data_IF_900497124840
#
_entry.id   IF_900497124840
#
_cell.length_a   1.000
_cell.length_b   1.000
_cell.length_c   1.000
_cell.angle_alpha   90.00
_cell.angle_beta   90.00
_cell.angle_gamma   90.00
#
_symmetry.space_group_name_H-M   'P 1'
#
loop_
_entity.id
_entity.type
_entity.pdbx_description
1 polymer ?
#
# COMPACT_ATOMS: atom_id res chain seq x y z
N UNK A 1 -14.68 11.94 -0.82
CA UNK A 1 -15.61 10.59 -1.46
C UNK A 1 -14.64 9.66 -1.04
N UNK A 2 -12.88 9.43 -1.14
CA UNK A 2 -12.30 8.54 -0.35
C UNK A 2 -12.57 8.07 0.80
N UNK A 3 -12.60 9.96 1.57
CA UNK A 3 -12.89 9.63 3.20
C UNK A 3 -14.03 8.57 4.18
N UNK A 4 -14.97 8.66 3.02
CA UNK A 4 -16.28 8.64 3.24
C UNK A 4 -16.37 7.06 2.62
N UNK A 5 -15.49 6.34 2.24
CA UNK A 5 -15.67 4.84 1.24
C UNK A 5 -16.52 5.20 0.72
N UNK A 6 -17.02 5.61 -0.71
CA UNK A 6 -17.97 5.57 -1.24
C UNK A 6 -17.13 5.41 -2.96
N UNK A 7 -16.67 4.08 -3.22
CA UNK A 7 -16.27 3.81 -3.93
C UNK A 7 -16.38 4.23 -5.73
N UNK A 8 -18.01 4.54 -5.59
CA UNK A 8 -18.94 4.69 -6.74
C UNK A 8 -18.73 6.00 -7.41
N UNK A 9 -18.09 7.06 -6.23
CA UNK A 9 -17.82 8.72 -6.54
C UNK A 9 -16.83 8.28 -6.94
N UNK A 10 -15.68 7.57 -6.39
CA UNK A 10 -14.49 7.80 -6.74
C UNK A 10 -14.30 7.16 -8.53
N UNK A 11 -14.87 5.99 -8.62
CA UNK A 11 -14.88 5.34 -9.97
C UNK A 11 -15.11 6.47 -10.76
N UNK A 12 -16.17 7.00 -11.03
CA UNK A 12 -16.67 8.16 -12.05
C UNK A 12 -15.76 9.73 -11.75
N UNK A 13 -14.68 9.79 -10.61
CA UNK A 13 -14.27 10.71 -10.73
C UNK A 13 -12.66 10.40 -11.64
N UNK A 14 -12.46 9.21 -11.67
CA UNK A 14 -11.35 8.65 -12.29
C UNK A 14 -11.58 8.67 -13.87
N UNK A 15 -13.25 7.81 -14.05
CA UNK A 15 -13.73 8.42 -15.44
C UNK A 15 -13.85 9.71 -16.22
N UNK A 16 -13.81 10.24 -15.10
CA UNK A 16 -14.09 11.85 -16.28
C UNK A 16 -12.73 12.64 -16.09
N UNK A 17 -11.18 11.19 -15.56
CA UNK A 17 -10.28 12.37 -15.95
C UNK A 17 -9.96 12.83 -14.81
N UNK A 18 -10.46 12.38 -13.57
CA UNK A 18 -9.24 13.09 -12.34
C UNK A 18 -8.25 12.38 -12.54
N UNK A 19 -7.09 12.41 -12.05
CA UNK A 19 -5.22 11.92 -11.81
C UNK A 19 -5.78 11.12 -11.31
N UNK A 20 -5.79 10.11 -10.80
CA UNK A 20 -5.47 8.71 -9.98
C UNK A 20 -4.80 9.25 -8.83
N UNK A 21 -3.31 9.83 -9.27
CA UNK A 21 -2.23 10.51 -8.09
C UNK A 21 -2.37 11.89 -8.14
N UNK A 22 -3.67 12.30 -7.93
CA UNK A 22 -4.06 13.47 -8.13
C UNK A 22 -3.73 13.79 -6.70
N UNK A 23 -2.63 14.78 -5.51
CA UNK A 23 -2.12 14.81 -4.35
C UNK A 23 -3.16 15.09 -4.11
N UNK A 24 -3.91 14.52 -2.79
CA UNK A 24 -5.47 15.15 -2.03
C UNK A 24 -4.45 16.37 -1.15
N UNK A 25 -5.29 17.51 -1.73
CA UNK A 25 -5.05 18.70 -1.05
C UNK A 25 -5.89 18.58 0.11
N UNK A 26 -5.23 17.95 1.56
CA UNK A 26 -5.97 18.40 2.79
C UNK A 26 -5.97 19.93 3.12
N UNK A 27 -6.66 20.24 3.24
CA UNK A 27 -6.41 21.96 4.01
C UNK A 27 -6.24 22.19 5.26
N UNK A 28 -6.32 20.60 5.97
CA UNK A 28 -5.92 20.55 7.54
C UNK A 28 -4.50 19.77 8.26
N UNK A 29 -3.68 20.60 8.08
CA UNK A 29 -2.40 20.15 8.36
C UNK A 29 -2.30 20.66 10.04
N UNK A 30 -2.88 20.42 11.19
CA UNK A 30 -3.20 20.13 12.46
C UNK A 30 -2.28 19.07 13.25
N UNK A 31 -1.90 18.41 12.25
CA UNK A 31 -0.71 17.17 13.57
C UNK A 31 0.48 17.82 13.01
N UNK A 32 1.26 18.39 13.76
CA UNK A 32 2.97 18.45 13.53
C UNK A 32 3.60 17.07 14.66
N UNK A 33 3.97 15.89 13.13
CA UNK A 33 4.23 14.59 13.78
C UNK A 33 4.68 14.64 12.23
N UNK A 34 5.50 13.42 11.81
CA UNK A 34 6.20 12.95 10.52
C UNK A 34 4.99 11.94 9.87
N UNK A 35 4.56 12.53 8.67
CA UNK A 35 5.31 12.03 7.58
C UNK A 35 4.91 12.82 6.05
N UNK A 36 5.16 12.82 5.51
CA UNK A 36 5.15 13.19 3.59
C UNK A 36 4.39 11.95 3.04
N UNK A 37 3.60 11.11 3.50
CA UNK A 37 3.09 10.30 3.32
C UNK A 37 1.37 10.41 3.01
N UNK A 38 0.41 11.34 3.23
CA UNK A 38 -0.65 11.73 3.19
C UNK A 38 -0.70 12.56 2.04
N UNK A 39 -0.01 12.62 0.71
CA UNK A 39 -0.03 12.85 -0.35
C UNK A 39 -0.91 12.41 -1.33
N UNK A 40 -1.11 10.84 -1.17
CA UNK A 40 -1.50 9.96 -2.53
C UNK A 40 -2.53 9.35 -2.07
N UNK A 41 -3.53 9.42 -3.44
CA UNK A 41 -5.09 8.89 -2.77
C UNK A 41 -5.32 7.54 -2.39
N UNK A 42 -4.01 6.86 -3.22
CA UNK A 42 -3.48 4.92 -2.87
C UNK A 42 -3.39 4.67 -1.68
N UNK A 43 -2.44 5.59 -0.84
CA UNK A 43 -2.26 5.56 0.47
C UNK A 43 -3.59 5.48 1.91
N UNK A 44 -4.07 6.77 0.94
CA UNK A 44 -5.23 7.06 2.12
C UNK A 44 -6.80 5.42 1.82
N UNK A 45 -6.45 5.48 0.32
CA UNK A 45 -7.02 4.19 0.15
C UNK A 45 -7.15 2.44 1.22
N UNK A 46 -5.73 2.73 1.24
CA UNK A 46 -4.84 1.40 1.59
C UNK A 46 -5.40 2.08 3.71
N UNK A 47 -4.98 3.01 3.94
CA UNK A 47 -5.10 3.50 5.10
C UNK A 47 -6.76 3.31 6.08
N UNK A 48 -7.69 3.62 4.99
CA UNK A 48 -9.51 3.40 4.87
C UNK A 48 -9.57 1.91 5.18
N UNK A 49 -8.40 1.17 4.44
CA UNK A 49 -8.86 -0.90 4.12
C UNK A 49 -9.74 -1.11 3.06
N UNK A 50 -10.09 0.02 2.25
CA UNK A 50 -11.03 -0.33 1.31
C UNK A 50 -10.51 -0.62 -0.10
N UNK A 51 -10.30 -1.95 -0.42
CA UNK A 51 -10.27 -3.03 -1.21
C UNK A 51 -10.67 -2.37 -2.43
N UNK A 52 -11.74 -1.39 -2.41
CA UNK A 52 -12.84 -1.20 -3.64
C UNK A 52 -12.34 -0.01 -4.65
N UNK A 53 -11.41 1.02 -3.47
CA UNK A 53 -10.89 2.31 -3.89
C UNK A 53 -9.63 1.50 -4.08
N UNK A 54 -9.16 0.89 -3.59
CA UNK A 54 -7.51 0.87 -4.04
C UNK A 54 -7.37 -0.15 -5.47
N UNK A 55 -8.40 -0.87 -5.99
CA UNK A 55 -8.91 -1.32 -6.89
C UNK A 55 -9.06 -0.67 -8.36
N UNK A 56 -9.97 0.48 -7.57
CA UNK A 56 -10.22 1.40 -9.01
C UNK A 56 -8.80 2.45 -9.33
N UNK A 57 -8.51 2.94 -8.15
CA UNK A 57 -7.23 3.94 -8.35
C UNK A 57 -5.84 3.43 -9.08
N UNK A 58 -5.79 1.70 -8.93
CA UNK A 58 -4.78 0.75 -9.77
C UNK A 58 -5.63 0.53 -10.87
N UNK A 59 -6.57 0.28 -11.29
CA UNK A 59 -7.02 0.30 -12.64
C UNK A 59 -7.26 1.67 -13.73
N UNK A 60 -7.05 2.40 -13.19
CA UNK A 60 -7.10 3.51 -13.26
C UNK A 60 -5.47 4.28 -13.71
N UNK A 61 -4.68 3.58 -13.41
CA UNK A 61 -3.53 3.75 -13.70
C UNK A 61 -2.84 4.46 -12.28
N UNK A 62 -2.94 4.20 -11.06
CA UNK A 62 -2.50 4.81 -10.14
C UNK A 62 -0.90 4.17 -9.72
N UNK A 63 0.05 5.04 -9.87
CA UNK A 63 1.07 4.46 -10.66
C UNK A 63 1.51 4.05 -9.02
N UNK A 64 2.00 2.63 -8.79
CA UNK A 64 3.22 1.93 -7.95
C UNK A 64 4.38 2.56 -7.96
N UNK A 65 4.51 3.62 -7.13
CA UNK A 65 6.30 4.12 -7.50
C UNK A 65 7.17 3.51 -5.74
N UNK A 66 8.17 3.47 -5.85
CA UNK A 66 8.71 3.04 -4.91
C UNK A 66 8.83 3.58 -3.44
N UNK A 67 7.86 4.80 -3.31
CA UNK A 67 7.86 5.59 -2.30
C UNK A 67 6.74 5.06 -1.87
N UNK A 68 5.50 4.75 -2.61
CA UNK A 68 4.03 4.43 -2.48
C UNK A 68 4.16 2.70 -2.13
N UNK A 69 5.03 2.31 -2.67
CA UNK A 69 4.67 0.95 -2.90
C UNK A 69 4.89 0.32 -1.47
N UNK A 70 6.04 0.76 -0.93
CA UNK A 70 6.60 0.44 0.60
C UNK A 70 5.64 1.11 1.25
N UNK A 71 5.49 2.36 1.27
CA UNK A 71 4.13 2.40 2.63
C UNK A 71 2.79 2.13 2.09
N UNK A 72 2.67 1.70 1.55
CA UNK A 72 1.07 0.75 1.00
C UNK A 72 1.37 -0.03 1.50
N UNK A 73 2.20 -0.82 1.34
CA UNK A 73 1.99 -2.34 1.23
C UNK A 73 2.16 -2.54 3.67
N UNK A 74 3.20 -1.99 3.64
CA UNK A 74 3.49 -1.39 4.82
C UNK A 74 2.33 -1.13 6.10
N UNK A 75 1.19 -0.31 5.49
CA UNK A 75 0.03 0.03 6.08
C UNK A 75 -0.81 -1.11 5.74
N UNK A 76 -0.73 -2.03 4.27
CA UNK A 76 -1.59 -2.84 4.77
C UNK A 76 -1.37 -4.22 5.48
N UNK A 77 -0.16 -4.05 5.85
CA UNK A 77 0.71 -5.33 6.63
C UNK A 77 0.22 -5.14 7.99
N UNK A 78 0.01 -3.51 8.87
CA UNK A 78 -0.18 -3.20 9.92
C UNK A 78 -1.68 -3.28 10.27
N UNK A 79 -2.19 -3.23 9.02
CA UNK A 79 -3.78 -3.29 9.34
C UNK A 79 -4.46 -4.72 9.32
N UNK A 80 -3.08 -5.45 8.66
CA UNK A 80 -3.69 -7.14 8.79
C UNK A 80 -4.45 -7.39 7.56
N UNK A 81 -4.93 -6.65 6.71
CA UNK A 81 -5.52 -6.71 5.35
C UNK A 81 -5.12 -7.65 4.35
N UNK A 82 -4.87 -8.80 4.43
CA UNK A 82 -4.45 -9.90 3.49
C UNK A 82 -4.94 -9.59 2.27
N UNK A 83 -5.69 -9.52 2.23
CA UNK A 83 -6.57 -8.96 0.55
C UNK A 83 -6.14 -7.77 0.14
N UNK A 84 -5.76 -6.84 0.82
CA UNK A 84 -5.13 -6.01 0.35
C UNK A 84 -3.11 -6.01 0.24
N UNK A 85 -2.55 -6.91 0.55
CA UNK A 85 -1.57 -7.24 0.70
C UNK A 85 -1.53 -7.95 -0.57
N UNK A 86 -2.40 -8.59 -0.76
CA UNK A 86 -2.32 -9.53 -2.28
C UNK A 86 -2.70 -8.92 -3.25
N UNK A 87 -3.56 -7.65 -3.08
CA UNK A 87 -3.60 -6.69 -4.63
C UNK A 87 -2.33 -6.03 -4.59
N UNK A 88 -2.13 -5.52 -3.69
CA UNK A 88 -0.91 -4.77 -3.97
C UNK A 88 0.20 -5.52 -4.27
N UNK A 89 0.75 -6.97 -4.01
CA UNK A 89 1.68 -7.73 -4.46
C UNK A 89 1.80 -8.09 -5.56
N UNK A 90 0.46 -8.29 -6.27
CA UNK A 90 -0.12 -8.69 -7.44
C UNK A 90 0.29 -7.45 -8.58
N UNK A 91 -0.12 -6.02 -8.10
CA UNK A 91 0.32 -4.89 -8.97
C UNK A 91 1.81 -4.86 -8.93
N UNK A 92 2.68 -5.50 -8.22
CA UNK A 92 4.05 -5.03 -8.62
C UNK A 92 4.92 -4.35 -7.08
N UNK A 93 3.85 -4.49 -6.35
CA UNK A 93 4.47 -3.56 -5.18
C UNK A 93 5.94 -4.65 -4.76
N UNK A 94 6.98 -3.86 -4.42
CA UNK A 94 8.22 -4.23 -3.75
C UNK A 94 8.25 -4.91 -2.15
N UNK A 95 7.70 -6.09 -2.15
CA UNK A 95 7.82 -6.77 -0.51
C UNK A 95 9.09 -7.08 -0.50
N UNK A 96 10.45 -7.19 -0.87
CA UNK A 96 12.03 -7.49 -0.32
C UNK A 96 12.55 -6.69 0.13
N UNK A 97 12.01 -5.55 0.01
CA UNK A 97 12.98 -4.09 0.24
C UNK A 97 12.18 -4.01 2.32
N UNK A 98 13.91 -3.81 2.73
CA UNK A 98 13.71 -2.76 3.65
C UNK A 98 13.22 -0.85 3.37
N UNK A 99 12.18 -1.05 4.08
CA UNK A 99 11.74 0.34 4.09
C UNK A 99 11.90 0.97 5.08
N UNK A 100 12.74 1.96 5.16
CA UNK A 100 12.70 3.33 5.99
C UNK A 100 11.64 4.16 6.50
N UNK A 101 10.76 4.07 7.45
CA UNK A 101 9.76 5.08 8.09
C UNK A 101 10.46 5.64 8.23
N UNK A 102 11.75 5.55 9.10
CA UNK A 102 12.12 6.29 10.12
C UNK A 102 14.00 6.18 9.64
N UNK A 103 14.79 7.45 10.19
CA UNK A 103 16.19 7.13 10.12
C UNK A 103 16.71 6.23 10.77
N UNK A 104 16.49 5.50 11.46
CA UNK A 104 16.49 4.81 12.84
C UNK A 104 16.19 3.26 12.38
N UNK A 105 14.85 3.45 11.86
CA UNK A 105 13.90 2.32 11.80
C UNK A 105 13.87 1.80 10.56
N UNK A 106 14.51 0.82 10.10
CA UNK A 106 14.16 -0.47 8.70
C UNK A 106 13.31 -1.28 9.04
N UNK A 107 11.91 -1.22 8.53
CA UNK A 107 11.44 -2.39 8.94
C UNK A 107 10.64 -2.62 7.47
N UNK A 108 10.78 -4.30 6.98
CA UNK A 108 10.03 -4.88 6.27
C UNK A 108 8.56 -5.19 6.84
N UNK A 109 8.33 -5.60 5.34
CA UNK A 109 6.71 -5.84 5.42
C UNK A 109 6.75 -7.56 6.09
N UNK A 110 7.82 -7.96 6.28
CA UNK A 110 7.40 -9.35 6.84
C UNK A 110 7.84 -8.66 8.56
N UNK A 111 8.63 -7.91 8.84
CA UNK A 111 8.65 -7.34 10.28
C UNK A 111 7.70 -6.51 11.15
N UNK A 112 7.08 -6.09 10.08
CA UNK A 112 5.46 -5.58 10.89
C UNK A 112 4.67 -6.78 10.54
N UNK A 113 4.01 -7.21 9.61
CA UNK A 113 3.24 -8.57 9.84
C UNK A 113 3.75 -9.45 11.23
N UNK A 114 4.59 -9.77 11.38
CA UNK A 114 5.28 -9.89 12.61
C UNK A 114 4.91 -9.31 13.71
N UNK A 115 5.47 -7.57 13.78
CA UNK A 115 5.07 -7.17 14.78
C UNK A 115 3.73 -7.01 15.29
N UNK A 116 2.49 -7.06 14.45
CA UNK A 116 1.48 -7.20 14.88
C UNK A 116 0.64 -8.54 14.52
N UNK A 117 1.75 -9.13 14.84
CA UNK A 117 1.15 -10.72 15.02
C UNK A 117 0.20 -11.04 13.77
N UNK A 118 0.14 -10.20 12.37
CA UNK A 118 -0.96 -11.09 11.28
C UNK A 118 -0.08 -12.50 10.41
N UNK A 119 0.06 -13.72 11.03
CA UNK A 119 0.49 -14.87 10.82
C UNK A 119 0.40 -15.35 8.97
N UNK A 120 -1.16 -14.95 8.97
CA UNK A 120 -1.56 -15.11 7.20
C UNK A 120 -0.41 -14.35 6.33
N UNK A 121 -0.27 -13.09 6.76
CA UNK A 121 0.30 -12.24 5.80
C UNK A 121 1.71 -12.82 6.10
N UNK A 122 2.48 -13.30 6.65
CA UNK A 122 3.37 -13.90 7.34
C UNK A 122 3.71 -14.99 6.32
N UNK A 123 3.08 -16.14 6.37
CA UNK A 123 3.04 -16.95 5.23
C UNK A 123 2.85 -16.82 4.17
N UNK A 124 2.53 -15.97 3.85
CA UNK A 124 1.43 -15.43 2.43
C UNK A 124 3.01 -14.86 1.53
N UNK A 125 3.80 -13.74 2.42
CA UNK A 125 4.78 -13.04 1.74
C UNK A 125 6.36 -14.06 2.00
N UNK A 126 6.48 -14.95 3.01
CA UNK A 126 7.55 -15.92 3.33
C UNK A 126 7.26 -16.95 1.64
N UNK A 127 5.91 -17.42 1.71
CA UNK A 127 5.85 -18.48 0.31
C UNK A 127 5.95 -17.67 -0.68
N UNK A 128 6.09 -16.18 -1.40
CA UNK A 128 6.30 -15.47 -2.23
C UNK A 128 8.12 -15.42 -2.33
N UNK A 129 8.36 -14.68 -1.09
CA UNK A 129 9.64 -15.13 -0.81
C UNK A 129 10.51 -16.19 -1.35
N UNK A 130 10.46 -17.44 -1.08
CA UNK A 130 11.11 -18.52 -1.20
C UNK A 130 10.47 -18.87 -2.78
N UNK A 131 9.40 -18.54 -3.06
CA UNK A 131 8.99 -19.07 -4.76
C UNK A 131 10.40 -17.94 -5.63
N UNK A 132 10.51 -16.79 -4.98
CA UNK A 132 11.65 -16.17 -6.19
C UNK A 132 13.12 -17.08 -5.68
N UNK A 133 13.08 -17.30 -4.54
CA UNK A 133 14.61 -17.48 -4.35
C UNK A 133 14.82 -18.97 -5.30
N UNK A 134 14.07 -20.04 -5.34
CA UNK A 134 14.10 -21.02 -5.67
C UNK A 134 13.97 -21.17 -7.28
N UNK A 135 14.18 -20.29 -7.73
CA UNK A 135 14.19 -19.33 -9.39
C UNK A 135 15.30 -18.88 -9.73
N UNK A 136 16.48 -18.72 -8.52
CA UNK A 136 17.67 -18.20 -8.91
C UNK A 136 18.68 -19.52 -8.76
N UNK A 137 18.48 -20.36 -7.96
CA UNK A 137 19.47 -21.20 -7.44
C UNK A 137 18.95 -22.22 -8.85
N UNK A 138 18.88 -21.95 -9.68
CA UNK A 138 18.02 -23.04 -10.81
C UNK A 138 19.08 -22.51 -12.06
N UNK A 139 20.09 -21.30 -12.17
CA UNK A 139 20.55 -21.36 -13.21
C UNK A 139 22.26 -20.81 -13.00
#
# INVERSE_FOLDING_TARGET
AISNDYPQIVRRLLEHGANPDGAIANQNSCTNHQVHHQESPLIWAVQCDSLAITRALLDHGATITSAHDNTALLTACQLGSLAMVKELVQRGANFWGKFAFDHDHAASALSVACQYQHQDIVFYLLRQIMSHATLQDSN
#
